data_IF_097954798970
#
_entry.id   IF_097954798970
#
_cell.length_a   1.000
_cell.length_b   1.000
_cell.length_c   1.000
_cell.angle_alpha   90.00
_cell.angle_beta   90.00
_cell.angle_gamma   90.00
#
_symmetry.space_group_name_H-M   'P 1'
#
loop_
_entity.id
_entity.type
_entity.pdbx_description
1 polymer ?
#
# COMPACT_ATOMS: atom_id res chain seq x y z
N UNK A 1 24.56 15.69 -51.37
CA UNK A 1 25.23 14.39 -50.23
C UNK A 1 25.05 15.30 -48.87
N UNK A 2 24.06 15.18 -47.90
CA UNK A 2 23.74 15.85 -46.96
C UNK A 2 23.38 15.35 -45.68
N UNK A 3 24.39 14.22 -44.89
CA UNK A 3 23.90 13.46 -44.11
C UNK A 3 22.75 14.07 -42.81
N UNK A 4 22.10 13.42 -42.59
CA UNK A 4 21.16 13.52 -41.42
C UNK A 4 21.68 13.32 -40.65
N UNK A 5 21.72 14.10 -39.22
CA UNK A 5 22.26 12.95 -37.98
C UNK A 5 21.67 12.52 -37.43
N UNK A 6 21.70 11.11 -36.86
CA UNK A 6 20.80 10.33 -36.23
C UNK A 6 20.18 11.04 -34.47
N UNK A 7 19.33 11.19 -34.07
CA UNK A 7 19.02 11.65 -32.64
C UNK A 7 19.34 10.32 -31.76
N UNK A 8 20.47 10.61 -30.89
CA UNK A 8 20.93 9.60 -29.79
C UNK A 8 19.95 9.63 -28.93
N UNK A 9 18.77 8.51 -28.74
CA UNK A 9 18.08 8.53 -27.47
C UNK A 9 19.35 8.13 -26.81
N UNK A 10 19.11 9.03 -25.79
CA UNK A 10 20.14 9.05 -23.97
C UNK A 10 18.89 8.89 -23.49
N UNK A 11 19.03 7.25 -22.78
CA UNK A 11 18.54 6.39 -21.64
C UNK A 11 17.99 7.72 -20.79
N UNK A 12 17.36 7.80 -20.21
CA UNK A 12 16.26 8.11 -19.35
C UNK A 12 16.75 6.92 -17.65
N UNK A 13 18.24 6.97 -17.36
CA UNK A 13 18.78 6.73 -16.68
C UNK A 13 17.98 6.86 -14.73
N UNK A 14 17.85 5.87 -14.60
CA UNK A 14 17.38 6.10 -12.98
C UNK A 14 18.08 7.18 -11.93
N UNK A 15 16.99 8.16 -11.87
CA UNK A 15 17.72 9.37 -11.21
C UNK A 15 17.66 8.49 -9.46
N UNK A 16 18.43 8.30 -8.96
CA UNK A 16 18.61 7.81 -7.62
C UNK A 16 17.76 8.53 -6.40
N UNK A 17 17.04 7.57 -6.06
CA UNK A 17 15.97 8.30 -5.46
C UNK A 17 16.43 9.00 -3.97
N UNK A 18 15.94 10.16 -3.99
CA UNK A 18 17.41 11.21 -2.96
C UNK A 18 16.72 10.59 -1.60
N UNK A 19 18.18 10.07 -0.82
CA UNK A 19 17.68 9.69 0.56
C UNK A 19 17.09 10.68 1.59
N UNK A 20 15.99 10.17 1.93
CA UNK A 20 15.25 10.85 3.15
C UNK A 20 15.86 11.52 4.03
N UNK A 21 15.78 13.18 4.52
CA UNK A 21 16.43 14.00 5.18
C UNK A 21 16.06 14.04 6.51
N UNK A 22 14.96 13.28 6.41
CA UNK A 22 14.31 12.79 8.25
C UNK A 22 14.73 11.64 9.17
N UNK A 23 15.09 11.86 10.70
CA UNK A 23 15.63 10.99 11.38
C UNK A 23 14.57 9.76 11.49
N UNK A 24 15.26 8.84 11.85
CA UNK A 24 14.74 7.64 11.97
C UNK A 24 13.50 7.07 12.85
N UNK A 25 13.53 8.23 14.29
CA UNK A 25 12.50 9.14 15.02
C UNK A 25 11.03 9.34 14.30
N UNK A 26 11.15 10.40 13.48
CA UNK A 26 10.59 10.74 12.43
C UNK A 26 9.78 9.88 11.76
N UNK A 27 10.46 9.02 10.82
CA UNK A 27 9.70 7.98 10.12
C UNK A 27 9.15 6.64 11.12
N UNK A 28 9.40 6.52 12.22
CA UNK A 28 8.81 5.67 12.75
C UNK A 28 7.60 6.25 13.53
N UNK A 29 7.54 7.32 13.77
CA UNK A 29 6.47 8.15 14.57
C UNK A 29 5.18 8.38 13.32
N UNK A 30 6.14 9.33 11.58
CA UNK A 30 4.98 8.82 10.80
C UNK A 30 4.12 7.35 10.62
N UNK A 31 4.81 6.62 10.54
CA UNK A 31 4.47 4.97 10.29
C UNK A 31 3.93 4.43 10.78
N UNK A 32 3.69 5.01 12.75
CA UNK A 32 3.01 4.11 13.58
C UNK A 32 1.18 5.36 13.12
N UNK A 33 1.74 6.49 12.64
CA UNK A 33 0.56 7.29 12.06
C UNK A 33 -0.09 6.76 11.37
N UNK A 34 0.07 6.62 10.32
CA UNK A 34 -0.06 5.63 9.33
C UNK A 34 -1.22 4.53 9.50
N UNK A 35 -0.48 3.78 9.78
CA UNK A 35 -0.96 2.28 10.71
C UNK A 35 -1.85 2.82 11.41
N UNK A 36 -1.99 3.48 12.23
CA UNK A 36 -2.99 3.94 13.01
C UNK A 36 -4.19 4.15 12.08
N UNK A 37 -4.27 5.09 11.00
CA UNK A 37 -5.13 5.60 10.33
C UNK A 37 -5.76 4.20 9.61
N UNK A 38 -4.84 3.48 9.51
CA UNK A 38 -5.37 2.64 8.21
C UNK A 38 -6.16 1.37 8.88
N UNK A 39 -7.71 2.20 8.88
CA UNK A 39 -8.52 0.97 8.71
C UNK A 39 -9.23 0.75 7.96
N UNK A 40 -9.24 -0.52 7.56
CA UNK A 40 -9.72 -0.84 6.68
C UNK A 40 -11.45 -1.38 6.20
N UNK A 41 -11.83 -1.23 5.33
CA UNK A 41 -13.21 -1.20 5.27
C UNK A 41 -13.57 -2.88 5.88
N UNK A 42 -15.07 -2.57 5.84
CA UNK A 42 -15.76 -3.78 5.99
C UNK A 42 -16.09 -4.91 4.82
N UNK A 43 -15.98 -6.05 5.03
CA UNK A 43 -16.49 -7.15 3.98
C UNK A 43 -17.94 -6.68 3.96
N UNK A 44 -18.03 -7.10 2.37
CA UNK A 44 -19.77 -6.77 2.31
C UNK A 44 -20.74 -8.17 2.74
N UNK A 45 -21.56 -7.93 3.22
CA UNK A 45 -22.33 -9.46 3.64
C UNK A 45 -23.79 -9.43 2.94
N UNK A 46 -24.60 -10.03 3.19
CA UNK A 46 -25.96 -10.19 2.64
C UNK A 46 -27.12 -9.52 3.69
N UNK A 47 -26.51 -9.55 4.41
CA UNK A 47 -27.18 -8.88 5.79
C UNK A 47 -27.02 -7.08 5.95
N UNK A 48 -28.16 -6.27 5.69
CA UNK A 48 -28.26 -5.11 5.52
C UNK A 48 -27.37 -4.66 6.86
N UNK A 49 -28.62 -4.91 7.93
CA UNK A 49 -28.27 -4.36 9.22
C UNK A 49 -26.98 -4.17 9.56
N UNK A 50 -26.32 -5.82 9.90
CA UNK A 50 -25.20 -6.34 10.14
C UNK A 50 -23.87 -5.38 8.99
N UNK A 51 -24.38 -5.18 7.97
CA UNK A 51 -23.41 -4.29 7.32
C UNK A 51 -23.34 -3.07 8.05
N UNK A 52 -24.36 -2.26 8.03
CA UNK A 52 -24.45 -0.85 8.86
C UNK A 52 -23.81 -1.16 10.40
N UNK A 53 -23.92 -2.06 11.07
CA UNK A 53 -23.19 -2.15 12.35
C UNK A 53 -21.83 -2.08 12.17
N UNK A 54 -21.17 -2.71 10.91
CA UNK A 54 -19.93 -3.18 10.84
C UNK A 54 -19.18 -1.58 10.26
N UNK A 55 -20.35 -1.00 10.08
CA UNK A 55 -19.53 0.55 9.40
C UNK A 55 -18.93 1.46 10.26
N UNK A 56 -20.98 1.27 11.32
CA UNK A 56 -20.36 2.34 12.45
C UNK A 56 -19.41 1.80 13.20
N UNK A 57 -19.05 0.46 13.67
CA UNK A 57 -17.95 0.25 14.50
C UNK A 57 -16.63 1.11 13.36
N UNK A 58 -16.46 0.90 12.33
CA UNK A 58 -15.19 1.57 11.89
C UNK A 58 -15.04 2.85 12.05
N UNK A 59 -16.46 3.53 11.59
CA UNK A 59 -16.15 5.28 12.09
C UNK A 59 -16.43 5.45 13.54
N UNK A 60 -16.45 4.83 14.13
CA UNK A 60 -15.81 4.82 16.14
C UNK A 60 -14.55 4.50 15.65
N UNK A 61 -14.27 3.25 15.57
CA UNK A 61 -12.93 3.14 15.75
C UNK A 61 -11.62 4.47 14.80
N UNK A 62 -12.10 4.90 13.33
CA UNK A 62 -11.36 5.52 12.83
C UNK A 62 -11.22 7.20 14.06
N UNK A 63 -12.46 7.28 14.53
CA UNK A 63 -12.70 8.61 15.50
C UNK A 63 -11.83 8.47 16.60
N UNK A 64 -11.77 7.23 17.40
CA UNK A 64 -10.72 7.04 18.35
C UNK A 64 -9.16 7.24 18.32
N UNK A 65 -9.16 6.30 17.24
CA UNK A 65 -7.43 6.51 16.61
C UNK A 65 -7.00 7.66 15.85
N UNK A 66 -7.92 8.51 15.38
CA UNK A 66 -7.88 9.93 15.00
C UNK A 66 -7.60 10.77 16.00
N UNK A 67 -8.24 10.67 16.95
CA UNK A 67 -8.14 11.41 18.48
C UNK A 67 -6.39 11.30 19.25
N UNK A 68 -6.03 10.04 18.85
CA UNK A 68 -5.17 9.91 20.15
C UNK A 68 -4.25 9.88 18.94
N UNK A 69 -3.79 9.80 17.24
CA UNK A 69 -3.08 10.80 16.70
C UNK A 69 -2.97 12.08 16.23
N UNK A 70 -3.98 12.69 16.63
CA UNK A 70 -4.21 14.25 16.66
C UNK A 70 -3.24 15.04 18.18
N UNK A 71 -3.57 14.19 19.34
CA UNK A 71 -3.26 14.80 20.17
C UNK A 71 -1.44 14.43 20.33
N UNK A 72 -1.08 13.06 19.98
CA UNK A 72 -0.08 13.26 19.82
C UNK A 72 1.19 13.87 18.72
N UNK A 73 0.85 14.27 17.85
CA UNK A 73 0.49 15.00 16.79
C UNK A 73 1.20 16.42 17.21
N UNK A 74 -0.03 17.34 18.01
CA UNK A 74 0.24 18.38 18.54
C UNK A 74 1.02 18.53 19.69
N UNK A 75 1.33 17.55 20.85
CA UNK A 75 2.47 17.47 21.32
C UNK A 75 3.66 17.33 20.41
N UNK A 76 3.92 16.50 19.43
CA UNK A 76 5.23 16.94 19.06
C UNK A 76 5.21 18.17 18.44
N UNK A 77 4.61 18.75 17.57
CA UNK A 77 4.71 19.85 16.87
C UNK A 77 4.99 20.95 18.26
N UNK A 78 4.31 21.10 19.52
CA UNK A 78 4.87 21.71 20.79
C UNK A 78 5.99 21.49 20.80
N UNK A 79 7.08 21.08 20.54
CA UNK A 79 8.21 20.48 21.73
C UNK A 79 9.29 20.94 20.93
N UNK A 80 10.60 21.74 21.76
CA UNK A 80 11.34 22.08 20.97
C UNK A 80 12.27 20.72 20.44
N UNK A 81 13.02 21.35 19.23
CA UNK A 81 13.95 20.44 18.78
C UNK A 81 14.60 19.96 19.41
N UNK A 82 15.22 19.87 20.51
CA UNK A 82 15.76 19.65 21.59
C UNK A 82 15.19 18.39 22.47
N UNK A 83 14.37 18.74 22.71
CA UNK A 83 13.29 17.28 23.47
C UNK A 83 12.81 16.47 22.45
N UNK A 84 12.28 16.46 21.34
CA UNK A 84 11.89 16.42 20.50
C UNK A 84 11.45 14.64 20.00
N UNK A 85 13.29 14.36 20.20
CA UNK A 85 13.75 13.05 20.04
C UNK A 85 13.58 12.58 20.64
N UNK A 86 13.46 12.59 22.06
CA UNK A 86 13.24 11.89 23.39
C UNK A 86 11.61 10.74 23.26
N UNK A 87 11.14 12.23 23.35
CA UNK A 87 9.90 12.45 23.05
C UNK A 87 8.86 11.42 21.96
N UNK A 88 9.78 11.66 20.54
CA UNK A 88 8.81 10.95 19.76
C UNK A 88 8.53 9.73 19.96
N UNK A 89 9.94 8.93 20.31
CA UNK A 89 9.68 7.48 20.82
C UNK A 89 8.73 7.23 21.89
N UNK A 90 8.21 7.99 22.84
CA UNK A 90 7.22 7.65 23.89
C UNK A 90 5.67 8.16 22.94
N UNK A 91 5.53 9.13 22.24
CA UNK A 91 4.36 9.27 21.68
C UNK A 91 4.36 8.16 20.38
N UNK A 92 5.38 7.88 19.43
CA UNK A 92 4.81 6.54 18.60
C UNK A 92 4.38 5.31 19.36
N UNK A 93 5.08 4.94 20.94
CA UNK A 93 4.43 3.84 21.14
C UNK A 93 2.87 4.28 22.11
N UNK A 94 2.80 5.41 22.72
CA UNK A 94 1.37 5.50 22.83
C UNK A 94 0.64 5.33 21.59
N UNK A 95 1.04 5.82 20.19
CA UNK A 95 0.25 5.18 19.20
C UNK A 95 -0.47 3.74 18.73
N UNK A 96 0.82 2.90 19.29
CA UNK A 96 0.58 1.80 18.95
C UNK A 96 0.05 0.88 20.29
N UNK A 97 -0.06 1.51 21.41
CA UNK A 97 -0.52 1.18 22.35
C UNK A 97 -1.88 1.48 22.12
N UNK A 98 -2.33 2.52 22.12
CA UNK A 98 -3.90 2.27 21.66
C UNK A 98 -4.62 1.99 20.25
N UNK A 99 -3.42 1.65 19.25
CA UNK A 99 -4.12 1.14 18.31
C UNK A 99 -4.23 -0.52 18.60
N UNK A 100 -3.33 -0.90 19.39
CA UNK A 100 -3.56 -2.39 19.74
C UNK A 100 -4.41 -2.60 21.20
N UNK A 101 -5.00 -1.42 21.64
CA UNK A 101 -6.27 -1.69 22.88
C UNK A 101 -7.58 -1.79 21.88
N UNK A 102 -7.55 -1.24 20.57
CA UNK A 102 -9.08 -1.13 19.83
C UNK A 102 -8.68 -1.80 18.66
N UNK A 103 -8.47 -2.79 18.24
CA UNK A 103 -8.18 -3.92 17.24
C UNK A 103 -9.71 -3.78 16.17
N UNK A 104 -9.31 -3.92 15.20
CA UNK A 104 -10.58 -4.17 14.16
C UNK A 104 -10.77 -5.90 14.22
N UNK A 105 -12.00 -5.21 14.25
CA UNK A 105 -12.98 -6.71 15.13
C UNK A 105 -13.81 -7.48 14.08
N UNK A 106 -13.76 -6.18 13.52
CA UNK A 106 -14.65 -6.79 12.34
C UNK A 106 -13.92 -7.79 10.58
N UNK A 107 -15.02 -8.28 9.76
CA UNK A 107 -14.19 -8.85 9.04
C UNK A 107 -14.30 -7.90 7.65
N UNK A 108 -12.69 -8.03 7.14
CA UNK A 108 -12.09 -6.82 5.88
C UNK A 108 -12.49 -6.73 4.99
N UNK A 109 -13.06 -5.86 4.23
CA UNK A 109 -12.91 -6.36 2.62
C UNK A 109 -11.52 -6.49 1.85
N UNK A 110 -11.07 -7.90 1.97
CA UNK A 110 -9.72 -8.68 1.01
C UNK A 110 -10.36 -7.47 -0.01
N UNK A 111 -9.51 -6.64 -0.67
CA UNK A 111 -9.58 -6.28 -2.35
C UNK A 111 -8.67 -7.21 -3.12
N UNK A 112 -8.77 -8.74 -3.33
CA UNK A 112 -8.02 -9.31 -3.79
C UNK A 112 -7.81 -9.41 -5.32
N UNK A 113 -7.80 -7.85 -5.80
CA UNK A 113 -8.29 -6.91 -7.31
C UNK A 113 -7.55 -5.94 -7.44
N UNK A 114 -6.75 -5.36 -6.52
CA UNK A 114 -5.96 -3.84 -6.70
C UNK A 114 -4.67 -4.07 -6.84
N UNK A 115 -4.03 -5.23 -6.74
CA UNK A 115 -2.77 -5.25 -7.22
C UNK A 115 -2.55 -6.64 -7.98
N UNK A 116 -1.36 -6.89 -8.56
CA UNK A 116 -0.40 -8.20 -8.70
C UNK A 116 0.30 -8.59 -7.82
N UNK A 117 -0.84 -10.18 -7.65
CA UNK A 117 -0.07 -10.89 -6.58
C UNK A 117 1.50 -11.20 -6.67
N UNK A 118 2.14 -11.48 -8.11
CA UNK A 118 3.61 -11.66 -8.29
C UNK A 118 4.62 -10.45 -7.93
N UNK A 119 4.52 -9.08 -8.91
CA UNK A 119 5.11 -7.96 -8.94
C UNK A 119 4.23 -6.90 -7.76
N UNK A 120 3.30 -7.20 -6.99
CA UNK A 120 2.96 -5.82 -6.44
C UNK A 120 2.84 -4.72 -6.60
N UNK A 121 2.47 -4.78 -8.10
CA UNK A 121 1.94 -3.10 -8.63
C UNK A 121 0.56 -3.64 -8.43
N UNK A 122 0.16 -1.99 -8.22
CA UNK A 122 -1.39 -1.67 -8.88
C UNK A 122 -2.18 -1.85 -9.95
N UNK A 123 -2.92 -2.53 -10.04
CA UNK A 123 -3.74 -2.13 -11.88
C UNK A 123 -3.74 -1.16 -12.10
N UNK A 124 -3.74 -0.51 -13.52
CA UNK A 124 -4.06 0.27 -14.20
C UNK A 124 -4.97 0.29 -14.97
N UNK A 125 -6.22 0.24 -14.73
CA UNK A 125 -7.17 -0.12 -15.73
C UNK A 125 -7.41 1.31 -17.29
N UNK A 126 -6.47 2.40 -17.15
CA UNK A 126 -6.69 2.99 -18.28
C UNK A 126 -5.13 2.37 -19.28
N UNK A 127 -4.31 1.25 -18.66
CA UNK A 127 -3.25 0.30 -19.17
C UNK A 127 -3.76 -0.68 -20.36
N UNK A 128 -3.68 -0.03 -21.67
CA UNK A 128 -4.60 -0.78 -22.67
C UNK A 128 -3.21 -1.77 -23.30
N UNK A 129 -1.79 -1.46 -22.89
CA UNK A 129 -0.81 -2.23 -23.45
C UNK A 129 -0.68 -3.84 -23.20
N UNK A 130 -0.22 -5.01 -23.75
CA UNK A 130 -0.33 -5.93 -23.30
C UNK A 130 0.82 -6.33 -22.20
N UNK A 131 1.75 -5.06 -22.35
CA UNK A 131 3.36 -5.44 -21.37
C UNK A 131 2.80 -4.64 -19.95
N UNK A 132 1.62 -4.15 -20.20
CA UNK A 132 1.32 -3.14 -18.71
C UNK A 132 0.71 -3.86 -17.60
N UNK A 133 0.77 -2.89 -16.84
CA UNK A 133 -0.24 -3.10 -15.64
C UNK A 133 -1.64 -3.03 -15.53
N UNK A 134 -1.87 -3.62 -16.59
CA UNK A 134 -3.58 -4.33 -16.99
C UNK A 134 -3.99 -5.36 -16.14
N UNK A 135 -5.18 -5.42 -15.60
CA UNK A 135 -5.44 -6.99 -15.16
C UNK A 135 -5.67 -8.07 -15.91
N UNK A 136 -5.50 -9.13 -15.77
CA UNK A 136 -5.44 -9.96 -17.24
C UNK A 136 -6.71 -11.10 -16.45
N UNK A 137 -8.11 -10.34 -17.16
CA UNK A 137 -8.86 -11.21 -16.74
C UNK A 137 -9.52 -10.63 -15.35
N UNK A 138 -10.36 -11.81 -14.77
CA UNK A 138 -10.61 -11.83 -13.24
C UNK A 138 -9.62 -12.49 -12.38
N UNK A 139 -7.92 -12.25 -12.68
CA UNK A 139 -7.22 -13.04 -12.18
C UNK A 139 -6.43 -12.11 -11.10
N UNK A 140 -5.56 -12.80 -10.23
CA UNK A 140 -4.98 -11.64 -9.45
C UNK A 140 -3.77 -11.32 -9.90
N UNK A 141 -3.54 -11.52 -11.15
CA UNK A 141 -2.27 -11.13 -11.94
C UNK A 141 -2.22 -10.02 -13.01
N UNK A 142 -1.21 -9.79 -13.34
CA UNK A 142 -1.40 -7.98 -14.50
C UNK A 142 -0.76 -8.92 -15.85
N UNK A 143 -1.50 -8.29 -16.60
CA UNK A 143 -0.89 -8.76 -18.07
C UNK A 143 0.57 -9.05 -18.50
N UNK A 144 1.37 -8.08 -17.93
CA UNK A 144 3.04 -8.29 -17.80
C UNK A 144 3.49 -9.70 -17.41
N UNK A 145 3.21 -9.92 -15.93
CA UNK A 145 3.49 -11.05 -15.15
C UNK A 145 2.88 -12.24 -15.76
N UNK A 146 1.78 -12.35 -16.63
CA UNK A 146 1.13 -13.87 -17.28
C UNK A 146 1.82 -13.89 -18.54
N UNK A 147 2.28 -12.96 -19.19
CA UNK A 147 3.47 -13.02 -20.55
C UNK A 147 4.19 -13.47 -20.51
N UNK A 148 5.15 -13.10 -19.15
CA UNK A 148 6.05 -13.52 -18.90
C UNK A 148 6.68 -15.05 -18.42
N UNK A 149 5.25 -15.35 -17.68
CA UNK A 149 4.95 -16.83 -17.80
C UNK A 149 4.87 -17.80 -18.90
N UNK A 150 4.09 -17.02 -19.59
CA UNK A 150 3.95 -17.69 -20.99
C UNK A 150 4.85 -17.59 -22.11
N UNK A 151 5.79 -16.92 -22.05
CA UNK A 151 7.13 -16.72 -22.68
C UNK A 151 8.32 -17.66 -22.26
N UNK A 152 7.81 -17.92 -20.84
CA UNK A 152 9.33 -19.10 -20.37
C UNK A 152 8.55 -20.42 -21.49
N UNK A 153 9.92 -20.72 -22.29
CA UNK A 153 9.68 -21.97 -22.82
C UNK A 153 10.26 -23.31 -21.78
N UNK A 154 10.28 -23.49 -20.96
CA UNK A 154 10.34 -24.17 -19.63
C UNK A 154 8.59 -24.74 -19.33
N UNK A 155 8.03 -26.13 -19.89
CA UNK A 155 6.70 -26.65 -19.90
C UNK A 155 6.87 -27.25 -18.58
N UNK A 156 7.34 -27.08 -17.63
CA UNK A 156 7.39 -27.32 -16.25
C UNK A 156 7.77 -26.42 -15.12
N UNK A 157 7.45 -24.94 -15.60
CA UNK A 157 8.07 -23.74 -14.85
C UNK A 157 7.17 -23.96 -13.76
N UNK A 158 7.35 -24.08 -12.19
CA UNK A 158 6.44 -23.69 -11.33
C UNK A 158 6.45 -22.33 -10.84
N UNK A 159 5.48 -21.29 -11.04
CA UNK A 159 5.00 -20.15 -10.75
C UNK A 159 3.57 -19.68 -10.10
N UNK A 160 2.96 -18.71 -9.37
CA UNK A 160 2.03 -18.35 -8.64
C UNK A 160 0.92 -18.93 -9.50
N UNK A 161 1.04 -18.09 -11.01
CA UNK A 161 0.57 -18.04 -12.01
C UNK A 161 -0.15 -19.26 -12.41
N UNK A 162 0.91 -20.54 -12.94
CA UNK A 162 0.32 -21.75 -13.22
C UNK A 162 -0.34 -22.17 -12.42
N UNK A 163 0.09 -22.13 -10.95
CA UNK A 163 -0.74 -22.69 -9.58
C UNK A 163 -2.23 -22.62 -9.42
N UNK A 164 -2.19 -21.09 -10.05
CA UNK A 164 -3.83 -20.26 -9.76
C UNK A 164 -4.60 -20.96 -10.89
N UNK A 165 -4.24 -21.49 -11.90
CA UNK A 165 -5.12 -21.89 -12.68
C UNK A 165 -5.65 -21.06 -13.84
N UNK A 166 -5.07 -19.79 -14.06
CA UNK A 166 -4.95 -19.04 -15.47
C UNK A 166 -4.78 -19.68 -16.36
N UNK A 167 -5.42 -20.62 -17.35
CA UNK A 167 -5.26 -21.41 -19.00
C UNK A 167 -5.98 -20.23 -19.74
#
# INVERSE_FOLDING_TARGET
>A
MTERPEPTDTAAKDSPRAASTLTSDVLDFLTAVRDALDVPRPARCADFAELVQRRHRREELIADRATTVRIAANVALGLSPRNLQAHLVALTQTIRDSTAAFPVDYEVQQDPGLACAVCRKLFDPADTRFDGHARQGDTPFCRSCTGRCHDTEIADHRCPICAGGAR
#
